data_IF_928535087885
#
_entry.id   IF_928535087885
#
_cell.length_a   1.000
_cell.length_b   1.000
_cell.length_c   1.000
_cell.angle_alpha   90.00
_cell.angle_beta   90.00
_cell.angle_gamma   90.00
#
_symmetry.space_group_name_H-M   'P 1'
#
loop_
_entity.id
_entity.type
_entity.pdbx_description
1 polymer ?
#
# COMPACT_ATOMS: atom_id res chain seq x y z
N UNK A 1 -16.24 6.39 1.92
CA UNK A 1 -15.41 6.34 2.64
C UNK A 1 -14.26 5.46 1.95
N UNK A 2 -12.93 5.26 2.39
CA UNK A 2 -12.00 4.49 2.01
C UNK A 2 -11.08 4.13 3.42
N UNK A 3 -10.58 3.13 2.82
CA UNK A 3 -9.81 2.61 3.76
C UNK A 3 -8.20 3.41 4.24
N UNK A 4 -7.33 3.70 3.01
CA UNK A 4 -6.97 4.18 2.42
C UNK A 4 -6.45 5.31 1.39
N UNK A 5 -5.45 6.21 1.39
CA UNK A 5 -5.71 7.54 0.43
C UNK A 5 -4.01 7.18 0.25
N UNK A 6 -3.22 7.83 -0.78
CA UNK A 6 -2.03 7.82 -0.79
C UNK A 6 -1.68 9.35 -2.01
N UNK A 7 -1.26 10.42 -1.18
CA UNK A 7 -1.06 11.55 -1.76
C UNK A 7 0.67 11.82 -2.07
N UNK A 8 0.93 11.53 -3.57
CA UNK A 8 2.38 11.66 -4.08
C UNK A 8 2.98 13.15 -3.73
N UNK A 9 4.50 13.29 -3.11
CA UNK A 9 4.49 14.91 -2.56
C UNK A 9 5.17 15.38 -4.41
N UNK A 10 4.83 16.59 -4.18
CA UNK A 10 4.84 17.21 -5.34
C UNK A 10 6.69 18.28 -5.42
N UNK A 11 7.23 17.16 -5.53
CA UNK A 11 9.02 17.25 -5.13
C UNK A 11 9.19 17.28 -6.30
N UNK A 12 9.81 18.67 -7.43
CA UNK A 12 10.36 19.08 -7.95
C UNK A 12 11.33 17.39 -8.95
N UNK A 13 11.26 17.44 -9.93
CA UNK A 13 12.00 16.09 -10.49
C UNK A 13 13.47 16.58 -10.92
N UNK A 14 13.75 17.90 -11.20
CA UNK A 14 15.06 18.52 -11.52
C UNK A 14 15.98 18.06 -10.62
N UNK A 15 15.30 18.49 -9.50
CA UNK A 15 16.23 18.28 -7.52
C UNK A 15 16.25 16.84 -7.43
N UNK A 16 15.43 15.86 -7.90
CA UNK A 16 15.89 14.68 -6.83
C UNK A 16 17.38 14.19 -7.64
N UNK A 17 18.15 14.23 -8.60
CA UNK A 17 19.42 13.94 -8.40
C UNK A 17 20.66 14.55 -7.55
N UNK A 18 19.95 15.50 -7.38
CA UNK A 18 20.42 16.98 -6.32
C UNK A 18 20.59 16.86 -4.77
N UNK A 19 19.34 15.67 -4.50
CA UNK A 19 19.58 15.18 -3.19
C UNK A 19 19.62 14.16 -3.06
N UNK A 20 20.46 13.42 -1.25
CA UNK A 20 20.28 12.13 -1.57
C UNK A 20 18.85 11.30 -1.27
N UNK A 21 17.77 11.81 -0.20
CA UNK A 21 16.57 11.90 -0.12
C UNK A 21 15.72 12.97 -0.50
N UNK A 22 14.47 12.38 -1.09
CA UNK A 22 13.20 13.54 -1.25
C UNK A 22 11.68 12.44 -0.48
N UNK A 23 10.95 13.27 -0.07
CA UNK A 23 9.53 12.84 0.70
C UNK A 23 9.42 12.02 -0.84
N UNK A 24 8.18 11.00 -1.05
CA UNK A 24 7.56 10.31 -1.91
C UNK A 24 6.32 10.57 -1.58
N UNK A 25 5.58 10.94 -0.64
CA UNK A 25 4.65 11.66 -0.41
C UNK A 25 3.85 11.04 0.74
N UNK A 26 2.35 11.22 1.33
CA UNK A 26 1.29 11.46 2.45
C UNK A 26 0.86 9.59 2.28
N UNK A 27 0.62 8.61 3.20
CA UNK A 27 -0.38 7.69 3.01
C UNK A 27 -1.49 8.38 4.75
N UNK A 28 -2.38 8.21 4.01
CA UNK A 28 -3.62 8.76 5.12
C UNK A 28 -4.41 7.83 5.26
N UNK A 29 -4.52 6.59 6.48
CA UNK A 29 -5.04 5.81 6.44
C UNK A 29 -6.70 5.60 7.75
N UNK A 30 -7.63 5.31 7.25
CA UNK A 30 -8.60 5.15 8.10
C UNK A 30 -9.00 3.73 9.32
N UNK A 31 -8.80 4.24 10.38
CA UNK A 31 -8.68 3.64 11.35
C UNK A 31 -9.68 2.47 11.72
N UNK A 32 -10.88 3.24 11.52
CA UNK A 32 -12.20 2.58 12.05
C UNK A 32 -13.05 2.13 10.72
N UNK A 33 -11.86 1.79 9.46
CA UNK A 33 -12.55 0.65 8.22
C UNK A 33 -11.58 -0.03 8.55
N UNK A 34 -10.39 0.21 8.96
CA UNK A 34 -9.48 -1.31 8.87
C UNK A 34 -9.75 -1.98 9.82
N UNK A 35 -10.25 -1.69 10.74
CA UNK A 35 -10.65 -2.19 11.98
C UNK A 35 -11.91 -3.81 11.38
N UNK A 36 -12.79 -2.75 10.91
CA UNK A 36 -14.22 -3.10 10.51
C UNK A 36 -13.81 -4.30 9.06
N UNK A 37 -12.90 -4.31 8.45
CA UNK A 37 -12.73 -4.77 6.93
C UNK A 37 -11.99 -6.23 7.90
N UNK A 38 -10.98 -6.26 8.34
CA UNK A 38 -10.08 -6.99 9.51
C UNK A 38 -11.29 -8.48 9.91
N UNK A 39 -12.07 -7.60 10.49
CA UNK A 39 -13.39 -8.32 11.26
C UNK A 39 -14.20 -8.93 10.50
N UNK A 40 -14.40 -8.17 9.15
CA UNK A 40 -15.70 -8.85 8.09
C UNK A 40 -14.97 -9.68 7.34
N UNK A 41 -13.38 -9.31 6.79
CA UNK A 41 -12.40 -10.83 6.22
C UNK A 41 -11.73 -11.86 6.93
N UNK A 42 -12.16 -11.86 8.56
CA UNK A 42 -11.36 -12.82 9.57
C UNK A 42 -10.10 -12.67 9.02
N UNK A 43 -9.68 -11.64 8.85
CA UNK A 43 -7.40 -11.39 8.90
C UNK A 43 -7.41 -10.48 10.56
N UNK A 44 -6.19 -10.94 10.22
CA UNK A 44 -5.34 -10.17 11.93
C UNK A 44 -5.24 -9.47 11.72
N UNK A 45 -5.48 -7.76 12.49
CA UNK A 45 -5.84 -6.83 12.25
C UNK A 45 -4.22 -6.10 11.82
N UNK A 46 -3.36 -6.49 12.58
CA UNK A 46 -1.97 -6.19 12.13
C UNK A 46 -2.03 -6.33 11.14
N UNK A 47 -1.96 -7.51 10.39
CA UNK A 47 -1.90 -8.06 8.84
C UNK A 47 -2.70 -7.15 8.23
N UNK A 48 -3.66 -7.19 8.21
CA UNK A 48 -4.79 -5.42 7.41
C UNK A 48 -3.79 -4.55 7.69
N UNK A 49 -3.15 -3.56 8.67
CA UNK A 49 -2.89 -2.69 8.41
C UNK A 49 -1.62 -2.91 7.84
N UNK A 50 -0.46 -3.53 7.92
CA UNK A 50 0.61 -3.73 6.76
C UNK A 50 0.00 -3.56 5.46
N UNK A 51 -0.99 -4.24 4.92
CA UNK A 51 -0.84 -5.08 4.32
C UNK A 51 -1.91 -3.48 3.13
N UNK A 52 -2.51 -2.58 3.94
CA UNK A 52 -2.65 -1.37 3.58
C UNK A 52 -1.74 0.06 3.53
N UNK A 53 -0.70 -0.50 4.41
CA UNK A 53 0.31 0.67 4.46
C UNK A 53 1.80 0.51 3.03
N UNK A 54 1.33 -1.29 2.75
CA UNK A 54 2.60 -1.22 1.54
C UNK A 54 1.70 -1.02 0.16
N UNK A 55 0.60 -1.36 0.53
CA UNK A 55 -0.31 -0.71 -0.79
C UNK A 55 0.05 0.54 -1.25
N UNK A 56 -0.31 1.51 0.10
CA UNK A 56 -0.31 3.05 0.07
C UNK A 56 0.83 2.95 -0.06
N UNK A 57 2.29 2.61 -0.34
CA UNK A 57 3.61 2.92 -0.59
C UNK A 57 3.54 2.81 -2.07
N UNK A 58 3.07 1.77 -2.35
CA UNK A 58 2.85 1.26 -3.79
C UNK A 58 2.50 2.39 -4.52
N UNK A 59 1.65 2.76 -4.54
CA UNK A 59 1.08 3.50 -5.10
C UNK A 59 1.42 5.05 -4.62
N UNK A 60 2.44 5.51 -4.05
CA UNK A 60 3.61 6.82 -3.24
C UNK A 60 4.59 6.23 -4.86
N UNK A 61 4.86 4.95 -5.24
CA UNK A 61 6.03 4.29 -5.85
C UNK A 61 5.53 4.45 -7.17
N UNK A 62 4.46 4.78 -7.95
CA UNK A 62 3.87 5.21 -8.91
C UNK A 62 3.43 3.18 -9.53
N UNK A 63 2.93 2.93 -9.11
CA UNK A 63 2.63 1.45 -8.91
C UNK A 63 0.63 1.98 -9.39
N UNK A 64 0.00 1.55 -10.42
CA UNK A 64 -1.39 1.61 -10.41
C UNK A 64 -2.06 0.21 -10.60
N UNK A 65 -3.17 0.04 -10.11
CA UNK A 65 -4.05 -0.91 -9.90
C UNK A 65 -4.97 -0.50 -11.14
N UNK A 66 -5.58 0.03 -12.28
CA UNK A 66 -6.12 0.78 -12.36
C UNK A 66 -6.95 -0.47 -13.92
N UNK A 67 -6.11 -1.16 -14.16
CA UNK A 67 -6.33 -2.19 -14.92
C UNK A 67 -5.64 -3.75 -14.16
N UNK A 68 -6.92 -4.78 -14.98
CA UNK A 68 -5.95 -6.27 -14.53
C UNK A 68 -4.32 -6.49 -14.59
N UNK A 69 -3.98 -6.09 -16.20
CA UNK A 69 -2.23 -5.99 -15.77
C UNK A 69 -1.48 -5.44 -14.86
N UNK A 70 -2.09 -3.66 -14.29
CA UNK A 70 -1.45 -3.27 -13.26
C UNK A 70 -1.16 -3.86 -12.36
N UNK A 71 -2.59 -4.48 -11.71
CA UNK A 71 -3.20 -4.79 -10.82
C UNK A 71 -2.19 -6.29 -10.03
N UNK A 72 -1.95 -7.00 -11.44
CA UNK A 72 -1.45 -7.91 -11.15
C UNK A 72 0.12 -7.87 -10.89
N UNK A 73 0.75 -7.27 -11.60
CA UNK A 73 1.81 -6.66 -11.19
C UNK A 73 2.23 -5.95 -9.30
N UNK A 74 1.22 -5.33 -9.65
CA UNK A 74 1.54 -4.27 -8.01
C UNK A 74 1.16 -5.06 -7.05
N UNK A 75 0.01 -6.29 -6.99
CA UNK A 75 -0.29 -7.55 -6.14
C UNK A 75 0.99 -8.20 -6.03
N UNK A 76 1.15 -8.46 -6.76
CA UNK A 76 2.60 -9.67 -6.80
C UNK A 76 3.82 -8.66 -5.63
N UNK A 77 4.01 -7.73 -6.02
CA UNK A 77 4.76 -6.97 -5.57
C UNK A 77 4.22 -6.74 -3.61
N UNK A 78 3.35 -6.49 -3.49
CA UNK A 78 2.69 -6.78 -2.42
C UNK A 78 2.87 -7.47 -1.36
N UNK A 79 2.28 -8.95 -2.44
CA UNK A 79 2.33 -10.43 -1.72
C UNK A 79 4.30 -10.73 -1.12
N UNK A 80 5.05 -10.05 -2.17
CA UNK A 80 5.91 -10.30 -1.90
C UNK A 80 6.90 -9.64 -0.66
N UNK A 81 6.45 -8.43 -0.21
CA UNK A 81 7.02 -7.58 0.52
C UNK A 81 6.31 -8.02 1.90
N UNK A 82 4.98 -8.26 1.87
CA UNK A 82 3.99 -8.78 3.22
C UNK A 82 5.27 -10.08 3.50
N UNK A 83 5.61 -10.99 2.79
CA UNK A 83 5.88 -12.77 2.78
C UNK A 83 7.21 -11.76 3.67
N UNK A 84 8.34 -11.35 2.93
CA UNK A 84 9.49 -10.96 3.64
C UNK A 84 9.09 -10.11 5.48
N UNK A 85 7.80 -9.61 5.48
CA UNK A 85 7.65 -9.16 6.33
C UNK A 85 7.01 -10.03 7.58
N UNK A 86 7.18 -11.14 7.10
CA UNK A 86 6.41 -12.46 7.73
C UNK A 86 4.52 -12.58 7.47
N UNK A 87 3.92 -11.94 7.04
CA UNK A 87 2.66 -11.92 6.50
C UNK A 87 2.21 -12.52 5.73
N UNK A 88 1.15 -13.29 5.74
CA UNK A 88 0.67 -14.21 4.49
C UNK A 88 -0.03 -13.26 3.57
N UNK A 89 0.30 -13.80 2.34
CA UNK A 89 -0.84 -13.12 1.09
C UNK A 89 -2.18 -12.45 1.36
N UNK A 90 -2.39 -11.39 1.05
CA UNK A 90 -3.93 -10.71 1.86
C UNK A 90 -4.71 -11.28 0.70
N UNK A 91 -4.00 -11.22 -0.50
CA UNK A 91 -5.08 -11.68 -1.93
C UNK A 91 -5.93 -13.46 -1.67
N UNK A 92 -5.32 -13.97 -0.94
CA UNK A 92 -5.81 -15.22 -0.51
C UNK A 92 -7.68 -15.25 0.26
N UNK A 93 -8.82 -15.56 -0.59
CA UNK A 93 -9.76 -16.04 -0.03
C UNK A 93 -9.76 -16.65 1.38
N UNK A 94 -10.31 -16.45 2.14
CA UNK A 94 -10.70 -16.98 3.69
C UNK A 94 -11.92 -16.84 4.35
#
# INVERSE_FOLDING_TARGET
PTNVLSFPADFPVQLRDQVETFPLGDIVICAAIVELEAKAQSKELLAHWMHLTVHGLFHLLGYQHDDDTNATEMEKLEINTLERLGISNPYLLV
#
